data_IF_823180057678
#
_entry.id   IF_823180057678
#
_cell.length_a   1.000
_cell.length_b   1.000
_cell.length_c   1.000
_cell.angle_alpha   90.00
_cell.angle_beta   90.00
_cell.angle_gamma   90.00
#
_symmetry.space_group_name_H-M   'P 1'
#
loop_
_entity.id
_entity.type
_entity.pdbx_description
1 polymer ?
#
# COMPACT_ATOMS: atom_id res chain seq x y z
N UNK A 1 -43.93 -9.07 53.24
CA UNK A 1 -43.54 -10.57 52.31
C UNK A 1 -44.52 -9.99 50.76
N UNK A 2 -43.50 -9.23 49.99
CA UNK A 2 -43.27 -9.22 48.37
C UNK A 2 -43.40 -8.52 48.14
N UNK A 3 -41.69 -8.84 47.16
CA UNK A 3 -41.57 -9.23 45.90
C UNK A 3 -40.54 -8.11 44.94
N UNK A 4 -39.30 -7.89 45.76
CA UNK A 4 -38.12 -7.57 44.74
C UNK A 4 -38.45 -7.66 43.06
N UNK A 5 -38.52 -6.79 42.08
CA UNK A 5 -38.91 -7.11 40.77
C UNK A 5 -37.41 -6.13 40.30
N UNK A 6 -36.15 -6.59 40.35
CA UNK A 6 -35.17 -6.05 39.30
C UNK A 6 -35.66 -6.95 38.08
N UNK A 7 -35.20 -6.66 36.98
CA UNK A 7 -34.55 -6.96 35.43
C UNK A 7 -33.75 -6.06 34.90
N UNK A 8 -32.41 -6.21 35.23
CA UNK A 8 -31.27 -6.62 33.96
C UNK A 8 -30.82 -5.32 33.07
N UNK A 9 -30.59 -4.47 33.19
CA UNK A 9 -29.79 -3.47 32.29
C UNK A 9 -28.98 -4.18 31.98
N UNK A 10 -29.11 -4.78 30.48
CA UNK A 10 -27.90 -4.95 29.52
C UNK A 10 -27.45 -4.02 28.96
N UNK A 11 -26.45 -4.20 29.88
CA UNK A 11 -25.02 -3.03 29.30
C UNK A 11 -24.32 -3.59 27.84
N UNK A 12 -24.98 -3.04 26.66
CA UNK A 12 -24.25 -3.04 25.37
C UNK A 12 -23.18 -2.77 26.16
N UNK A 13 -22.10 -3.08 25.74
CA UNK A 13 -20.64 -2.99 25.85
C UNK A 13 -20.66 -2.30 24.13
N UNK A 14 -20.57 -1.38 23.84
CA UNK A 14 -20.32 -0.87 22.35
C UNK A 14 -18.59 -0.69 22.56
N UNK A 15 -18.37 -1.94 22.50
CA UNK A 15 -16.42 -1.75 22.07
C UNK A 15 -16.30 -0.88 21.29
N UNK A 16 -16.28 0.32 21.81
CA UNK A 16 -15.45 1.45 20.60
C UNK A 16 -13.95 1.21 20.26
N UNK A 17 -14.01 -0.32 19.86
CA UNK A 17 -12.32 -0.05 18.90
C UNK A 17 -12.16 0.97 18.19
N UNK A 18 -11.49 1.64 18.46
CA UNK A 18 -11.09 2.76 17.18
C UNK A 18 -10.81 2.11 16.16
N UNK A 19 -10.60 2.15 15.28
CA UNK A 19 -10.24 1.51 13.86
C UNK A 19 -8.48 1.99 14.16
N UNK A 20 -8.18 0.93 13.52
CA UNK A 20 -6.72 0.87 12.96
C UNK A 20 -6.27 1.52 12.03
N UNK A 21 -5.20 2.33 12.27
CA UNK A 21 -3.95 3.17 11.50
C UNK A 21 -3.46 1.85 10.42
N UNK A 22 -2.95 2.90 9.72
CA UNK A 22 -2.18 1.94 7.95
C UNK A 22 -0.84 1.56 9.26
N UNK A 23 -0.66 0.22 8.17
CA UNK A 23 0.21 -0.92 8.66
C UNK A 23 -0.32 -1.88 10.20
N UNK A 24 -1.57 -1.41 10.86
CA UNK A 24 -1.82 -1.77 11.54
C UNK A 24 -2.97 -3.18 11.28
N UNK A 25 -2.50 -4.88 11.82
CA UNK A 25 -3.13 -6.24 11.60
C UNK A 25 -4.56 -6.02 11.67
N UNK A 26 -5.13 -6.54 10.40
CA UNK A 26 -6.59 -6.42 10.41
C UNK A 26 -7.31 -7.73 10.05
N UNK A 27 -8.51 -7.76 10.49
CA UNK A 27 -9.16 -9.11 9.97
C UNK A 27 -10.00 -8.60 9.00
N UNK A 28 -10.49 -7.83 8.99
CA UNK A 28 -11.10 -6.96 7.52
C UNK A 28 -11.99 -5.25 7.63
N UNK A 29 -11.41 -4.95 6.33
CA UNK A 29 -12.00 -3.51 5.86
C UNK A 29 -12.50 -2.27 6.51
N UNK A 30 -13.56 -3.29 7.69
CA UNK A 30 -14.09 -2.40 8.64
C UNK A 30 -13.59 -1.76 9.76
N UNK A 31 -12.17 -2.44 10.21
CA UNK A 31 -11.63 -2.43 11.29
C UNK A 31 -10.61 -1.04 11.32
N UNK A 32 -10.36 -1.27 9.60
CA UNK A 32 -9.48 -0.05 9.16
C UNK A 32 -9.98 1.70 9.50
N UNK A 33 -9.41 2.52 9.59
CA UNK A 33 -9.40 3.95 9.88
C UNK A 33 -9.65 4.49 7.77
N UNK A 34 -11.04 5.63 8.02
CA UNK A 34 -11.31 5.74 6.85
C UNK A 34 -10.32 6.08 5.87
N UNK A 35 -10.70 5.83 4.71
CA UNK A 35 -9.30 6.08 3.73
C UNK A 35 -8.42 4.66 3.44
N UNK A 36 -8.70 3.46 4.39
CA UNK A 36 -7.57 2.79 4.53
C UNK A 36 -9.01 0.97 4.15
N UNK A 37 -7.99 0.55 3.86
CA UNK A 37 -8.58 -1.08 3.48
C UNK A 37 -8.18 -2.12 3.92
N UNK A 38 -8.17 -3.32 4.59
CA UNK A 38 -7.27 -4.50 5.16
C UNK A 38 -7.11 -5.49 3.51
N UNK A 39 -5.54 -5.55 3.38
CA UNK A 39 -5.00 -6.01 2.44
C UNK A 39 -4.62 -7.64 2.79
N UNK A 40 -4.24 -8.58 2.23
CA UNK A 40 -3.42 -9.64 2.61
C UNK A 40 -2.28 -9.32 1.77
N UNK A 41 -0.68 -9.41 2.66
CA UNK A 41 0.47 -9.10 2.15
C UNK A 41 1.02 -10.64 2.09
N UNK A 42 1.56 -10.87 0.86
CA UNK A 42 2.24 -12.44 0.87
C UNK A 42 3.71 -12.04 0.66
N UNK A 43 4.35 -12.38 1.56
CA UNK A 43 6.14 -12.15 1.97
C UNK A 43 6.32 -12.78 3.08
N UNK A 44 7.56 -12.18 3.92
CA UNK A 44 8.01 -13.09 5.16
C UNK A 44 7.06 -12.56 6.21
N UNK A 45 6.20 -12.42 6.42
CA UNK A 45 4.90 -12.18 7.32
C UNK A 45 3.85 -12.50 7.10
N UNK A 46 3.34 -12.93 6.32
CA UNK A 46 1.50 -13.26 5.93
C UNK A 46 0.64 -12.95 6.43
N UNK A 47 0.04 -11.56 6.26
CA UNK A 47 -0.96 -11.03 7.16
C UNK A 47 -1.37 -9.61 6.63
N UNK A 48 -2.74 -9.81 7.04
CA UNK A 48 -3.66 -8.59 6.59
C UNK A 48 -3.02 -7.76 7.33
N UNK A 49 -3.14 -6.32 6.63
CA UNK A 49 -2.34 -4.92 7.08
C UNK A 49 -3.54 -3.86 6.42
N UNK A 50 -3.86 -2.97 7.48
CA UNK A 50 -4.35 -1.77 6.67
C UNK A 50 -3.67 -1.13 6.01
N UNK A 51 -3.67 -0.53 4.72
CA UNK A 51 -3.39 0.26 3.60
C UNK A 51 -4.23 1.52 3.54
N UNK A 52 -3.41 2.72 2.61
CA UNK A 52 -4.40 3.76 2.80
C UNK A 52 -4.49 3.51 1.08
N UNK A 53 -5.91 3.77 1.04
CA UNK A 53 -6.32 3.61 -0.58
C UNK A 53 -5.70 4.84 -1.40
N UNK A 54 -5.47 4.77 -2.63
CA UNK A 54 -5.15 5.56 -3.62
C UNK A 54 -6.47 5.85 -5.22
N UNK A 55 -5.71 6.50 -5.84
CA UNK A 55 -6.42 6.28 -6.81
C UNK A 55 -5.09 6.25 -8.33
N UNK A 56 -5.23 4.98 -8.21
CA UNK A 56 -3.31 4.50 -9.08
C UNK A 56 -4.05 5.12 -10.70
N UNK A 57 -4.87 6.15 -10.99
CA UNK A 57 -5.16 6.61 -12.27
C UNK A 57 -4.60 7.71 -12.12
N UNK A 58 -4.41 8.60 -11.20
CA UNK A 58 -4.00 9.81 -10.60
C UNK A 58 -2.95 9.69 -9.89
N UNK A 59 -2.27 8.72 -8.96
CA UNK A 59 -1.63 8.48 -8.16
C UNK A 59 -0.55 7.60 -8.35
N UNK A 60 0.69 7.46 -8.03
CA UNK A 60 1.85 6.79 -8.46
C UNK A 60 2.25 6.67 -6.65
N UNK A 61 3.09 7.67 -6.46
CA UNK A 61 3.63 7.60 -5.19
C UNK A 61 2.68 8.75 -4.06
N UNK A 62 2.12 7.79 -2.98
CA UNK A 62 1.46 8.48 -2.18
C UNK A 62 2.22 9.11 -0.92
N UNK A 63 1.55 10.18 -0.02
CA UNK A 63 2.09 11.56 0.25
C UNK A 63 3.33 10.80 1.27
N UNK A 64 3.54 9.30 1.78
CA UNK A 64 4.61 9.09 2.92
C UNK A 64 5.61 8.05 1.88
N UNK A 65 5.58 8.39 0.25
CA UNK A 65 6.90 8.01 -0.56
C UNK A 65 6.36 6.57 -0.63
N UNK A 66 5.29 5.91 -0.25
CA UNK A 66 4.70 4.69 -1.02
C UNK A 66 3.74 4.51 -2.47
N UNK A 67 3.82 3.31 -2.94
CA UNK A 67 3.55 3.38 -3.97
C UNK A 67 1.99 2.94 -4.19
N UNK A 68 1.43 3.38 -4.75
CA UNK A 68 -0.18 3.42 -5.09
C UNK A 68 0.09 2.27 -6.30
N UNK A 69 -0.40 1.19 -5.58
CA UNK A 69 -0.49 -0.30 -6.50
C UNK A 69 -1.85 -0.75 -7.24
N UNK A 70 -2.42 -0.57 -8.14
CA UNK A 70 -3.75 -1.20 -8.41
C UNK A 70 -4.06 -2.83 -7.57
N UNK A 71 -5.65 -2.34 -6.67
CA UNK A 71 -5.79 -3.26 -5.85
C UNK A 71 -5.76 -5.03 -6.57
N UNK A 72 -6.26 -4.71 -7.68
CA UNK A 72 -6.33 -5.70 -8.60
C UNK A 72 -5.21 -6.48 -8.40
N UNK A 73 -3.51 -6.54 -8.50
CA UNK A 73 -2.55 -7.17 -8.35
C UNK A 73 -2.32 -7.67 -7.15
N UNK A 74 -3.20 -7.11 -6.00
CA UNK A 74 -3.12 -7.90 -4.92
C UNK A 74 -4.39 -9.17 -4.16
N UNK A 75 -5.19 -9.02 -5.44
CA UNK A 75 -6.14 -9.97 -5.67
C UNK A 75 -7.38 -9.73 -5.49
N UNK A 76 -7.74 -8.25 -5.06
CA UNK A 76 -8.96 -7.65 -4.56
C UNK A 76 -9.57 -6.74 -5.79
N UNK A 77 -10.69 -7.26 -6.07
CA UNK A 77 -11.85 -7.13 -6.88
C UNK A 77 -12.10 -5.25 -6.86
N UNK A 78 -11.47 -4.49 -7.11
CA UNK A 78 -11.55 -3.21 -6.64
C UNK A 78 -10.81 -2.07 -7.76
N UNK A 79 -11.62 -1.32 -8.15
CA UNK A 79 -10.76 -0.13 -9.10
C UNK A 79 -10.37 0.91 -8.13
N UNK A 80 -9.84 1.07 -7.05
CA UNK A 80 -9.21 1.81 -6.51
C UNK A 80 -8.29 0.96 -6.10
N UNK A 81 -6.47 2.06 -6.41
CA UNK A 81 -5.06 1.22 -5.76
C UNK A 81 -5.25 1.04 -4.47
N UNK A 82 -4.26 0.66 -3.71
CA UNK A 82 -3.76 1.24 -2.58
C UNK A 82 -2.01 1.05 -2.30
N UNK A 83 -1.81 2.46 -1.46
CA UNK A 83 -0.42 2.47 -0.96
C UNK A 83 0.56 1.66 -0.46
N UNK A 84 0.88 0.87 -1.47
CA UNK A 84 1.71 -0.33 -0.35
C UNK A 84 2.81 -0.13 0.11
N UNK A 85 2.74 -0.82 1.68
CA UNK A 85 3.80 -0.33 2.38
C UNK A 85 5.29 -0.83 2.31
N UNK A 86 5.58 -1.85 1.39
CA UNK A 86 6.96 -2.42 0.60
C UNK A 86 7.39 -3.51 1.63
N UNK A 87 8.01 -4.04 1.03
CA UNK A 87 8.59 -5.06 1.57
C UNK A 87 10.14 -4.82 1.78
N UNK A 88 11.26 -5.57 1.67
CA UNK A 88 12.75 -5.65 2.41
C UNK A 88 13.76 -4.93 1.61
N UNK A 89 13.64 -5.68 0.07
CA UNK A 89 14.30 -5.69 -0.37
C UNK A 89 15.00 -4.01 -1.34
N UNK A 90 16.19 -3.83 -0.89
CA UNK A 90 16.65 -2.72 -1.33
C UNK A 90 16.82 -1.99 -2.68
N UNK A 91 16.75 -1.26 -3.20
CA UNK A 91 16.91 -0.28 -4.31
C UNK A 91 17.86 -0.41 -4.88
N UNK A 92 18.30 -1.47 -6.26
CA UNK A 92 19.04 -1.90 -6.93
C UNK A 92 19.65 -3.26 -6.81
N UNK A 93 18.74 -3.67 -5.88
CA UNK A 93 18.85 -5.51 -5.81
C UNK A 93 17.84 -5.93 -6.79
N UNK A 94 18.47 -7.29 -6.59
CA UNK A 94 17.09 -8.58 -7.55
C UNK A 94 15.89 -8.83 -6.64
N UNK A 95 14.92 -9.10 -7.41
CA UNK A 95 13.67 -8.66 -7.02
C UNK A 95 13.15 -9.77 -8.01
N UNK A 96 11.82 -10.49 -7.39
CA UNK A 96 11.08 -11.42 -8.15
C UNK A 96 9.45 -10.83 -8.10
N UNK A 97 8.93 -9.85 -7.31
CA UNK A 97 7.77 -8.98 -7.57
C UNK A 97 8.11 -8.06 -6.77
N UNK A 98 6.91 -6.72 -7.28
CA UNK A 98 7.12 -5.56 -6.59
C UNK A 98 7.31 -5.52 -4.90
N UNK A 99 6.23 -6.41 -4.47
CA UNK A 99 6.22 -6.70 -3.13
C UNK A 99 7.46 -6.81 -2.63
N UNK A 100 8.58 -7.66 -3.16
CA UNK A 100 9.62 -7.59 -2.68
C UNK A 100 10.55 -6.32 -2.01
N UNK A 101 10.08 -5.78 -2.99
CA UNK A 101 10.78 -4.09 -2.65
C UNK A 101 10.43 -3.09 -1.78
N UNK A 102 11.65 -2.23 -0.84
CA UNK A 102 11.21 -1.35 0.21
C UNK A 102 10.48 -0.49 -0.22
N UNK A 103 9.37 0.14 0.56
CA UNK A 103 8.64 1.13 0.47
C UNK A 103 9.44 2.61 -0.57
N UNK A 104 8.69 2.60 -1.56
CA UNK A 104 8.57 3.91 -2.40
C UNK A 104 9.24 3.35 -3.43
N UNK A 105 9.57 1.60 -3.43
CA UNK A 105 10.25 1.09 -4.74
C UNK A 105 9.39 -0.18 -5.34
N UNK A 106 9.76 -0.14 -6.94
CA UNK A 106 9.12 -1.35 -7.54
C UNK A 106 9.93 -2.41 -7.93
N UNK A 107 9.85 -3.22 -8.23
CA UNK A 107 10.30 -4.59 -9.28
C UNK A 107 10.33 -4.23 -10.49
N UNK A 108 11.15 -3.73 -11.23
CA UNK A 108 11.21 -3.43 -12.70
C UNK A 108 12.13 -4.21 -13.45
N UNK A 109 11.46 -4.54 -15.09
CA UNK A 109 12.48 -5.46 -15.35
C UNK A 109 13.28 -4.86 -16.24
N UNK A 110 14.75 -4.15 -16.41
CA UNK A 110 15.36 -3.73 -17.52
C UNK A 110 16.01 -4.36 -18.05
N UNK A 111 16.03 -4.90 -19.09
CA UNK A 111 16.88 -5.65 -20.00
C UNK A 111 16.54 -7.49 -19.46
N UNK A 112 17.74 -8.36 -19.26
CA UNK A 112 17.45 -9.39 -18.31
C UNK A 112 17.70 -9.40 -17.12
N UNK A 113 17.54 -8.12 -16.30
CA UNK A 113 17.94 -8.30 -15.04
C UNK A 113 16.55 -7.30 -14.32
N UNK A 114 15.63 -7.83 -13.28
CA UNK A 114 14.54 -7.45 -12.35
C UNK A 114 14.96 -6.91 -11.14
N UNK A 115 15.42 -5.71 -10.96
CA UNK A 115 15.43 -5.27 -9.65
C UNK A 115 14.36 -3.60 -9.05
N UNK A 116 14.45 -3.91 -7.77
CA UNK A 116 14.27 -3.08 -7.36
C UNK A 116 14.59 -1.11 -8.14
N UNK A 117 13.83 -0.57 -8.09
CA UNK A 117 13.51 0.67 -8.47
C UNK A 117 13.28 1.98 -7.87
N UNK A 118 13.70 3.20 -7.21
CA UNK A 118 12.51 4.22 -6.80
C UNK A 118 11.58 4.47 -7.46
N UNK A 119 9.83 4.23 -7.60
CA UNK A 119 9.31 4.94 -8.12
C UNK A 119 9.17 5.97 -8.11
N UNK A 120 8.48 6.78 -9.44
CA UNK A 120 8.15 8.34 -9.28
C UNK A 120 7.43 8.36 -10.58
N UNK A 121 6.49 9.81 -10.58
CA UNK A 121 5.67 9.96 -11.06
C UNK A 121 6.29 11.19 -12.69
N UNK A 122 5.77 10.74 -13.71
CA UNK A 122 6.38 11.76 -14.39
C UNK A 122 5.78 13.35 -14.91
N UNK A 123 4.57 13.37 -13.49
CA UNK A 123 3.66 14.55 -13.40
C UNK A 123 3.86 15.49 -11.87
N UNK A 124 4.63 14.61 -11.38
CA UNK A 124 5.07 14.99 -10.00
C UNK A 124 6.06 15.03 -9.34
N UNK A 125 6.35 16.62 -9.71
CA UNK A 125 7.97 16.94 -9.00
C UNK A 125 8.42 16.75 -7.51
N UNK A 126 7.13 16.46 -6.60
CA UNK A 126 7.56 15.54 -5.08
C UNK A 126 8.01 14.15 -4.59
N UNK A 127 7.48 13.23 -6.45
CA UNK A 127 8.27 12.04 -6.32
C UNK A 127 9.49 11.88 -7.39
N UNK A 128 10.06 12.91 -6.82
CA UNK A 128 11.82 13.05 -8.21
C UNK A 128 12.41 11.69 -7.76
N UNK A 129 13.38 11.29 -8.64
CA UNK A 129 15.08 10.67 -8.52
C UNK A 129 15.73 11.58 -8.01
N UNK A 130 16.63 10.86 -7.83
CA UNK A 130 18.47 11.50 -7.45
C UNK A 130 18.65 12.31 -8.45
N UNK A 131 19.37 12.95 -8.44
CA UNK A 131 20.10 14.19 -9.47
C UNK A 131 20.53 13.17 -10.49
N UNK A 132 21.44 12.22 -10.50
CA UNK A 132 21.62 11.21 -11.55
C UNK A 132 20.67 10.22 -11.70
N UNK A 133 19.41 10.26 -12.29
CA UNK A 133 18.67 9.81 -12.20
C UNK A 133 17.45 10.15 -13.32
N UNK A 134 16.79 9.78 -13.85
CA UNK A 134 15.25 10.31 -14.74
C UNK A 134 14.25 9.10 -14.45
N UNK A 135 12.98 9.78 -14.40
CA UNK A 135 11.73 8.77 -14.18
C UNK A 135 11.27 8.39 -15.75
N UNK A 136 11.29 7.43 -15.88
CA UNK A 136 11.50 6.93 -17.08
C UNK A 136 9.43 6.14 -16.63
N UNK A 137 9.03 6.11 -17.70
CA UNK A 137 7.62 5.67 -17.40
C UNK A 137 7.80 4.51 -18.01
N UNK A 138 6.71 4.05 -16.96
CA UNK A 138 6.20 2.21 -17.31
C UNK A 138 5.24 2.39 -18.05
N UNK A 139 5.82 1.69 -19.65
CA UNK A 139 4.64 1.46 -20.83
C UNK A 139 3.12 0.60 -20.31
N UNK A 140 2.52 1.89 -20.83
CA UNK A 140 1.02 1.50 -20.49
C UNK A 140 0.18 1.87 -18.96
N UNK A 141 0.90 2.57 -18.01
CA UNK A 141 0.74 2.77 -16.62
C UNK A 141 0.33 4.62 -16.63
N UNK A 142 0.22 5.10 -17.65
CA UNK A 142 0.24 6.72 -17.81
C UNK A 142 1.29 7.58 -17.37
N UNK A 143 1.24 8.78 -16.27
CA UNK A 143 2.40 9.15 -15.43
C UNK A 143 3.53 8.30 -14.37
N UNK A 144 2.97 6.66 -14.26
CA UNK A 144 3.38 6.32 -13.33
C UNK A 144 5.23 5.42 -14.38
N UNK A 145 6.34 5.81 -13.49
CA UNK A 145 6.91 5.74 -13.81
C UNK A 145 8.12 5.03 -12.55
N UNK A 146 9.69 4.75 -12.75
CA UNK A 146 10.85 4.27 -12.22
C UNK A 146 11.87 5.30 -12.44
N UNK A 147 13.04 5.43 -11.60
CA UNK A 147 14.05 6.14 -11.90
C UNK A 147 15.17 5.44 -12.08
N UNK A 148 15.51 5.68 -13.24
CA UNK A 148 16.51 4.52 -13.87
C UNK A 148 17.70 5.84 -13.67
N UNK A 149 18.89 5.17 -13.87
CA UNK A 149 20.04 5.99 -13.99
C UNK A 149 20.33 6.62 -15.65
N UNK A 150 20.60 7.74 -15.63
CA UNK A 150 21.04 8.59 -16.67
C UNK A 150 21.95 8.13 -17.38
N UNK A 151 21.53 7.94 -18.85
CA UNK A 151 22.42 7.77 -19.96
C UNK A 151 23.88 8.18 -19.71
#
# INVERSE_FOLDING_TARGET
>A
MTRFALPIAALALAACTNPLGVGEECSDSNDCEEGSSCFYTDGMMSRSVCMRDCDDATTRVCTNGEVCIPATLMGAPREQGVCFLGGTTAVGSACTDTFDCTVGSLCVSVGDAQNCYRACSTDDETSRCLSTETCEALVGMGTNGYCAPMP
#
